data_IF_380324012035
#
_entry.id   IF_380324012035
#
_cell.length_a   1.000
_cell.length_b   1.000
_cell.length_c   1.000
_cell.angle_alpha   90.00
_cell.angle_beta   90.00
_cell.angle_gamma   90.00
#
_symmetry.space_group_name_H-M   'P 1'
#
loop_
_entity.id
_entity.type
_entity.pdbx_description
1 polymer ?
#
# COMPACT_ATOMS: atom_id res chain seq x y z
N UNK A 1 -4.14 1.66 -8.23
CA UNK A 1 -5.42 1.20 -7.70
C UNK A 1 -5.59 0.46 -7.00
N UNK A 2 -6.44 0.37 -5.55
CA UNK A 2 -6.80 -0.02 -4.48
C UNK A 2 -8.07 -1.52 -4.70
N UNK A 3 -8.42 -0.83 -6.13
CA UNK A 3 -9.70 -2.09 -6.45
C UNK A 3 -11.24 -2.28 -5.57
N UNK A 4 -11.28 -0.95 -4.44
CA UNK A 4 -12.40 -1.06 -3.32
C UNK A 4 -13.70 -0.53 -4.51
N UNK A 5 -13.39 0.60 -5.31
CA UNK A 5 -14.22 0.75 -6.20
C UNK A 5 -14.41 -0.34 -7.31
N UNK A 6 -13.78 -1.09 -7.99
CA UNK A 6 -13.80 -2.62 -8.58
C UNK A 6 -14.64 -3.49 -7.80
N UNK A 7 -14.30 -3.94 -6.13
CA UNK A 7 -15.19 -4.47 -5.82
C UNK A 7 -16.78 -4.15 -5.44
N UNK A 8 -16.81 -2.98 -5.62
CA UNK A 8 -18.39 -2.32 -5.62
C UNK A 8 -19.28 -3.10 -6.70
N UNK A 9 -18.25 -2.46 -8.13
CA UNK A 9 -18.95 -2.27 -9.34
C UNK A 9 -18.59 -3.57 -10.20
N UNK A 10 -17.79 -4.54 -9.83
CA UNK A 10 -17.35 -5.88 -10.60
C UNK A 10 -17.22 -7.04 -9.47
N UNK A 11 -17.50 -6.63 -8.27
CA UNK A 11 -17.41 -7.79 -7.09
C UNK A 11 -15.87 -8.27 -6.78
N UNK A 12 -16.16 -9.19 -6.12
CA UNK A 12 -14.88 -9.50 -5.03
C UNK A 12 -13.45 -9.99 -5.46
N UNK A 13 -13.89 -11.09 -7.10
CA UNK A 13 -13.05 -11.89 -7.86
C UNK A 13 -11.92 -11.12 -8.45
N UNK A 14 -12.59 -9.58 -8.99
CA UNK A 14 -11.93 -9.15 -10.17
C UNK A 14 -10.78 -7.81 -8.92
N UNK A 15 -11.36 -7.61 -8.15
CA UNK A 15 -11.07 -6.57 -7.05
C UNK A 15 -9.65 -7.34 -6.10
N UNK A 16 -10.15 -8.72 -5.74
CA UNK A 16 -8.84 -9.20 -5.09
C UNK A 16 -7.95 -9.90 -5.81
N UNK A 17 -8.23 -10.00 -7.37
CA UNK A 17 -7.11 -10.37 -8.46
C UNK A 17 -6.43 -8.84 -8.83
N UNK A 18 -6.95 -7.71 -9.02
CA UNK A 18 -5.68 -6.25 -8.88
C UNK A 18 -5.61 -6.10 -7.81
N UNK A 19 -5.55 -6.56 -6.52
CA UNK A 19 -5.09 -6.32 -5.51
C UNK A 19 -3.88 -7.24 -5.52
N UNK A 20 -3.94 -8.31 -5.31
CA UNK A 20 -2.56 -9.45 -5.82
C UNK A 20 -1.86 -9.13 -6.90
N UNK A 21 -2.03 -9.03 -7.74
CA UNK A 21 -1.08 -8.15 -8.61
C UNK A 21 -0.10 -7.02 -8.56
N UNK A 22 -0.90 -6.11 -7.67
CA UNK A 22 0.00 -4.69 -7.21
C UNK A 22 0.90 -5.06 -6.41
N UNK A 23 0.01 -6.40 -5.57
CA UNK A 23 1.38 -6.45 -4.24
C UNK A 23 2.94 -6.98 -4.84
N UNK A 24 1.96 -8.38 -5.40
CA UNK A 24 3.32 -9.51 -6.47
C UNK A 24 3.86 -8.70 -6.92
N UNK A 25 3.75 -7.04 -7.44
CA UNK A 25 4.91 -6.44 -8.40
C UNK A 25 5.33 -5.67 -7.49
N UNK A 26 4.76 -5.34 -6.58
CA UNK A 26 5.85 -4.28 -5.48
C UNK A 26 6.84 -5.36 -4.82
N UNK A 27 6.60 -6.51 -4.77
CA UNK A 27 7.54 -7.20 -3.96
C UNK A 27 8.35 -7.90 -5.18
N UNK A 28 8.43 -7.85 -6.15
CA UNK A 28 9.30 -8.56 -7.70
C UNK A 28 9.73 -7.26 -7.31
N UNK A 29 9.37 -6.03 -7.68
CA UNK A 29 10.48 -4.97 -7.46
C UNK A 29 11.41 -4.62 -6.70
N UNK A 30 10.89 -5.43 -5.44
CA UNK A 30 12.26 -5.51 -3.88
C UNK A 30 11.20 -4.05 -3.11
N UNK A 31 10.94 -3.72 -3.43
CA UNK A 31 9.81 -2.48 -3.14
C UNK A 31 9.88 -2.59 -1.13
N UNK A 32 10.42 -2.07 -0.44
CA UNK A 32 10.65 -1.91 1.05
C UNK A 32 9.07 -0.66 1.27
N UNK A 33 8.59 -0.13 0.98
CA UNK A 33 7.40 0.74 0.85
C UNK A 33 6.18 0.51 -0.23
N UNK A 34 5.36 0.84 0.40
CA UNK A 34 3.82 0.84 -0.49
C UNK A 34 3.46 2.27 0.19
N UNK A 35 3.45 3.30 -0.79
CA UNK A 35 3.24 4.68 -0.35
C UNK A 35 1.64 4.93 -0.97
N UNK A 36 1.13 5.37 -0.36
CA UNK A 36 -0.44 6.01 -0.46
C UNK A 36 -0.71 7.67 -0.92
N UNK A 37 -1.42 7.90 -1.42
CA UNK A 37 -1.84 9.16 -1.88
C UNK A 37 -3.28 9.67 -1.09
N UNK A 38 -4.22 8.34 -0.47
CA UNK A 38 -5.33 8.36 -1.09
C UNK A 38 -5.72 7.53 0.12
N UNK A 39 -6.45 8.06 1.16
CA UNK A 39 -6.83 8.12 2.32
C UNK A 39 -7.82 6.58 2.58
N UNK A 40 -8.45 6.48 1.41
CA UNK A 40 -9.33 5.15 1.33
C UNK A 40 -8.33 3.75 0.86
N UNK A 41 -7.29 4.18 -0.10
CA UNK A 41 -6.15 3.22 -0.76
C UNK A 41 -5.56 3.11 0.79
N UNK A 42 -4.60 3.17 1.27
CA UNK A 42 -4.42 3.16 2.96
C UNK A 42 -5.43 2.56 3.48
N UNK A 43 -6.35 2.71 3.96
CA UNK A 43 -7.25 1.97 4.90
C UNK A 43 -7.39 0.48 4.00
N UNK A 44 -7.93 0.23 2.71
CA UNK A 44 -8.20 -0.99 2.50
C UNK A 44 -6.74 -2.03 2.22
N UNK A 45 -5.47 -1.49 1.91
CA UNK A 45 -4.43 -1.93 1.12
C UNK A 45 -2.86 -2.36 2.92
N UNK A 46 -3.51 -1.33 3.62
CA UNK A 46 -2.18 -1.45 4.60
C UNK A 46 -2.06 -2.63 5.48
N UNK A 47 -2.99 -3.27 5.51
CA UNK A 47 -2.90 -4.89 6.60
C UNK A 47 -2.45 -5.62 5.46
N UNK A 48 -2.94 -6.07 4.24
CA UNK A 48 -2.55 -6.85 2.85
C UNK A 48 -1.13 -6.76 2.90
N UNK A 49 -0.45 -5.23 2.32
CA UNK A 49 0.64 -4.98 2.02
C UNK A 49 1.68 -5.37 3.36
N UNK A 50 1.08 -4.69 4.83
CA UNK A 50 1.60 -5.59 6.06
C UNK A 50 2.11 -6.93 5.82
N UNK A 51 1.06 -7.19 6.12
CA UNK A 51 1.04 -9.64 5.64
C UNK A 51 1.96 -9.68 5.31
N UNK A 52 2.36 -8.73 3.67
CA UNK A 52 3.52 -9.45 3.02
C UNK A 52 4.94 -8.99 2.82
N UNK A 53 5.12 -8.08 4.38
CA UNK A 53 6.53 -7.97 4.30
C UNK A 53 6.72 -6.13 3.92
N UNK A 54 5.64 -5.60 3.34
CA UNK A 54 5.87 -4.09 2.78
C UNK A 54 5.49 -2.93 4.05
N UNK A 55 5.97 -2.10 4.04
CA UNK A 55 5.37 -0.57 5.08
C UNK A 55 4.83 0.42 4.29
N UNK A 56 3.44 -0.02 4.64
CA UNK A 56 2.23 1.29 4.17
C UNK A 56 3.05 2.48 4.65
N UNK A 57 2.86 3.09 3.58
CA UNK A 57 2.95 5.15 4.37
C UNK A 57 1.96 5.64 3.71
N UNK A 58 1.75 7.14 4.29
CA UNK A 58 1.00 7.82 3.37
C UNK A 58 1.90 8.75 2.64
N UNK A 59 2.05 9.66 1.66
CA UNK A 59 2.40 10.62 0.91
C UNK A 59 3.22 11.84 1.79
N UNK A 60 2.24 12.25 2.92
CA UNK A 60 2.70 13.15 3.99
C UNK A 60 3.73 12.36 4.80
N UNK A 61 3.58 11.46 4.65
CA UNK A 61 4.63 10.74 5.87
C UNK A 61 5.62 10.60 5.44
N UNK A 62 5.73 10.38 4.41
CA UNK A 62 7.07 9.89 3.57
C UNK A 62 7.72 11.06 3.28
N UNK A 63 7.09 12.74 2.94
CA UNK A 63 7.18 14.16 2.71
C UNK A 63 7.99 14.41 4.45
N UNK A 64 7.46 14.12 5.20
CA UNK A 64 7.88 14.50 6.65
C UNK A 64 9.31 13.72 7.07
N UNK A 65 9.33 12.44 6.52
CA UNK A 65 10.52 11.56 6.70
C UNK A 65 11.65 12.00 5.78
N UNK A 66 11.27 12.67 4.68
CA UNK A 66 12.52 12.80 3.79
C UNK A 66 12.87 14.69 4.52
N UNK A 67 12.20 15.40 5.27
CA UNK A 67 12.78 16.57 5.62
C UNK A 67 12.92 16.29 7.08
N UNK A 68 12.53 15.29 7.75
CA UNK A 68 13.46 15.11 8.89
C UNK A 68 12.65 15.41 10.34
N UNK A 69 11.38 15.64 10.16
CA UNK A 69 9.95 15.87 10.84
C UNK A 69 9.84 14.67 11.39
N UNK A 70 9.69 13.63 10.63
CA UNK A 70 9.52 12.00 11.25
C UNK A 70 10.66 10.93 11.14
N UNK A 71 10.61 10.00 12.08
CA UNK A 71 12.07 9.13 11.83
C UNK A 71 11.45 8.17 10.59
N UNK A 72 11.99 7.45 10.30
CA UNK A 72 11.79 6.15 9.27
C UNK A 72 11.71 5.30 10.22
N UNK A 73 10.53 3.90 10.10
CA UNK A 73 10.40 2.88 10.67
C UNK A 73 11.35 2.10 10.41
N UNK A 74 11.83 1.56 11.54
CA UNK A 74 12.90 0.73 11.70
C UNK A 74 12.39 -0.69 11.31
N UNK A 75 13.10 -1.59 10.49
CA UNK A 75 12.87 -2.47 10.20
C UNK A 75 13.24 -3.79 11.53
N UNK A 76 11.84 -3.90 11.94
CA UNK A 76 12.09 -5.03 12.95
C UNK A 76 12.56 -6.60 12.46
#
# INVERSE_FOLDING_TARGET
>A
CCAEIIRSVSGYKLADDVQKRNIDDMLAAGAEYCVFNCPACQTSLSEKVTRRGLKPVHIIDLCKMAIGEKEREAVS
#
